data_IF_108726073860
#
_entry.id   IF_108726073860
#
_cell.length_a   1.000
_cell.length_b   1.000
_cell.length_c   1.000
_cell.angle_alpha   90.00
_cell.angle_beta   90.00
_cell.angle_gamma   90.00
#
_symmetry.space_group_name_H-M   'P 1'
#
loop_
_entity.id
_entity.type
_entity.pdbx_description
1 polymer ?
#
# COMPACT_ATOMS: atom_id res chain seq x y z
N UNK A 1 11.98 -5.06 -22.31
CA UNK A 1 12.13 -4.19 -20.30
C UNK A 1 12.87 -4.15 -19.89
N UNK A 2 13.39 -3.11 -18.95
CA UNK A 2 14.03 -3.12 -18.03
C UNK A 2 13.69 -4.12 -17.01
N UNK A 3 14.91 -4.73 -16.42
CA UNK A 3 14.68 -5.78 -14.89
C UNK A 3 14.91 -4.90 -13.79
N UNK A 4 14.35 -5.41 -13.62
CA UNK A 4 14.72 -4.64 -11.56
C UNK A 4 15.20 -6.18 -10.72
N UNK A 5 16.09 -5.91 -10.07
CA UNK A 5 16.87 -6.41 -8.55
C UNK A 5 16.04 -6.42 -7.80
N UNK A 6 14.86 -5.13 -7.56
CA UNK A 6 14.27 -5.24 -6.27
C UNK A 6 12.60 -4.92 -6.78
N UNK A 7 11.89 -5.73 -6.23
CA UNK A 7 10.35 -5.16 -6.46
C UNK A 7 9.72 -4.97 -5.03
N UNK A 8 9.20 -4.01 -5.14
CA UNK A 8 8.95 -3.24 -3.42
C UNK A 8 7.14 -2.99 -3.86
N UNK A 9 6.67 -2.99 -2.74
CA UNK A 9 5.04 -2.97 -3.04
C UNK A 9 4.13 -2.10 -1.82
N UNK A 10 3.69 -1.29 -2.24
CA UNK A 10 2.52 -0.71 -1.24
C UNK A 10 1.75 -2.03 -0.40
N UNK A 11 0.76 -2.22 0.01
CA UNK A 11 0.06 -3.30 0.82
C UNK A 11 -1.56 -3.05 0.36
N UNK A 12 -2.25 -1.81 0.80
CA UNK A 12 -3.37 -1.43 0.03
C UNK A 12 -3.86 -1.64 -1.32
N UNK A 13 -4.84 -1.62 -1.27
CA UNK A 13 -4.89 -2.32 -2.75
C UNK A 13 -3.69 -2.56 -3.84
N UNK A 14 -2.99 -3.37 -3.50
CA UNK A 14 -1.49 -4.14 -4.38
C UNK A 14 -1.77 -5.64 -3.49
N UNK A 15 -0.44 -5.58 -2.42
CA UNK A 15 -0.90 -6.98 -1.84
C UNK A 15 -1.68 -7.65 -1.00
N UNK A 16 -3.06 -6.14 -0.85
CA UNK A 16 -4.04 -7.30 -0.02
C UNK A 16 -5.23 -6.16 -0.55
N UNK A 17 -6.39 -6.54 -1.02
CA UNK A 17 -7.81 -6.19 -0.68
C UNK A 17 -8.20 -5.81 0.69
N UNK A 18 -8.10 -4.67 0.38
CA UNK A 18 -8.39 -4.03 2.28
C UNK A 18 -9.20 -2.77 2.00
N UNK A 19 -9.85 -2.53 0.56
CA UNK A 19 -11.09 -1.65 0.36
C UNK A 19 -12.23 -1.63 1.18
N UNK A 20 -13.25 -3.07 1.36
CA UNK A 20 -14.27 -2.65 2.05
C UNK A 20 -14.04 -2.47 3.65
N UNK A 21 -12.59 -2.93 4.22
CA UNK A 21 -12.57 -2.63 5.54
C UNK A 21 -12.30 -1.44 5.61
N UNK A 22 -11.59 -0.65 4.99
CA UNK A 22 -10.89 0.49 4.95
C UNK A 22 -12.52 1.92 4.80
N UNK A 23 -13.15 1.78 3.76
CA UNK A 23 -14.49 2.46 3.03
C UNK A 23 -15.81 1.60 4.03
N UNK A 24 -16.07 0.97 4.23
CA UNK A 24 -16.86 0.69 5.52
C UNK A 24 -16.75 0.97 6.90
N UNK A 25 -15.54 1.08 7.48
CA UNK A 25 -15.31 1.76 8.79
C UNK A 25 -15.16 2.98 8.38
N UNK A 26 -14.66 3.64 7.72
CA UNK A 26 -14.26 4.77 7.26
C UNK A 26 -15.90 5.67 7.64
N UNK A 27 -16.74 5.27 6.65
CA UNK A 27 -18.26 5.00 6.64
C UNK A 27 -18.83 5.65 7.52
N UNK A 28 -18.89 4.10 8.80
CA UNK A 28 -19.35 4.44 10.09
C UNK A 28 -18.54 5.81 10.82
N UNK A 29 -17.18 5.64 10.98
CA UNK A 29 -16.51 7.07 11.53
C UNK A 29 -17.38 8.20 11.06
N UNK A 30 -17.66 8.41 9.66
CA UNK A 30 -18.48 9.58 9.69
C UNK A 30 -19.40 9.36 10.40
N UNK A 31 -20.58 8.77 9.99
CA UNK A 31 -22.40 9.13 10.88
C UNK A 31 -21.71 8.32 12.36
N UNK A 32 -20.74 8.43 12.80
CA UNK A 32 -21.13 8.42 14.35
C UNK A 32 -20.27 9.72 15.03
N UNK A 33 -19.36 10.42 13.78
CA UNK A 33 -18.90 12.08 14.51
C UNK A 33 -19.98 13.14 14.08
N UNK A 34 -20.44 13.25 12.90
CA UNK A 34 -21.12 14.18 12.11
C UNK A 34 -22.95 13.51 12.25
N UNK A 35 -23.37 12.84 12.07
CA UNK A 35 -24.79 12.12 11.47
C UNK A 35 -24.62 12.22 10.26
N UNK A 36 -23.68 12.10 9.33
CA UNK A 36 -23.43 12.22 7.72
C UNK A 36 -23.75 11.16 7.27
N UNK A 37 -24.32 10.65 6.27
CA UNK A 37 -24.00 9.56 5.56
C UNK A 37 -23.32 9.87 3.82
N UNK A 38 -22.01 9.62 3.82
CA UNK A 38 -21.23 9.71 2.19
C UNK A 38 -21.34 8.73 1.44
N UNK A 39 -21.68 8.93 0.37
CA UNK A 39 -21.59 7.92 -0.53
C UNK A 39 -20.37 7.28 -1.20
N UNK A 40 -19.81 5.91 -1.09
CA UNK A 40 -18.87 5.64 -0.92
C UNK A 40 -17.76 5.98 -1.96
N UNK A 41 -17.79 6.34 -3.63
CA UNK A 41 -17.27 6.82 -3.95
C UNK A 41 -16.39 8.79 -3.47
N UNK A 42 -17.31 8.93 -2.78
CA UNK A 42 -16.69 10.06 -1.75
C UNK A 42 -15.40 9.73 -0.81
N UNK A 43 -15.19 8.92 -0.30
CA UNK A 43 -14.13 8.45 0.35
C UNK A 43 -12.88 7.51 -0.47
N UNK A 44 -13.06 7.70 -1.53
CA UNK A 44 -11.69 7.11 -2.27
C UNK A 44 -10.33 7.50 -2.03
N UNK A 45 -10.27 8.45 -1.49
CA UNK A 45 -9.34 9.36 -1.32
C UNK A 45 -8.77 9.27 0.32
N UNK A 46 -9.37 8.48 0.41
CA UNK A 46 -8.72 7.74 1.87
C UNK A 46 -8.14 6.70 1.75
N UNK A 47 -7.83 6.00 0.34
CA UNK A 47 -7.02 4.67 -0.05
C UNK A 47 -5.66 5.28 -0.13
N UNK A 48 -4.37 4.43 0.70
CA UNK A 48 -3.36 4.63 0.23
C UNK A 48 -2.64 5.96 0.93
N UNK A 49 -3.60 6.37 2.13
CA UNK A 49 -3.25 7.66 2.94
C UNK A 49 -3.14 7.13 4.62
N UNK A 50 -2.22 7.59 5.59
CA UNK A 50 -2.35 6.95 6.92
C UNK A 50 -3.61 8.13 7.05
N UNK A 51 -4.47 7.15 7.99
CA UNK A 51 -5.89 7.33 8.46
C UNK A 51 -5.77 8.95 9.31
N UNK A 52 -4.41 8.90 10.21
CA UNK A 52 -4.43 10.84 10.69
C UNK A 52 -4.85 11.78 9.21
N UNK A 53 -4.16 11.46 8.43
CA UNK A 53 -4.47 12.42 7.09
C UNK A 53 -5.57 12.44 6.55
N UNK A 54 -6.30 11.11 6.50
CA UNK A 54 -7.48 11.31 5.94
C UNK A 54 -9.13 11.91 7.13
N UNK A 55 -8.80 11.34 8.24
CA UNK A 55 -10.01 12.69 9.53
C UNK A 55 -9.17 13.86 9.59
N UNK A 56 -8.01 14.02 8.86
CA UNK A 56 -7.68 15.28 9.49
C UNK A 56 -8.56 16.30 8.08
N UNK A 57 -8.12 15.52 6.51
CA UNK A 57 -9.62 16.05 5.43
C UNK A 57 -10.85 16.21 5.70
N UNK A 58 -11.11 15.44 7.00
CA UNK A 58 -12.61 15.11 6.90
C UNK A 58 -12.97 16.26 8.06
N UNK A 59 -12.25 17.19 8.47
CA UNK A 59 -11.91 17.93 9.34
C UNK A 59 -12.74 17.49 10.70
N UNK A 60 -12.68 16.09 10.99
CA UNK A 60 -12.68 14.55 12.32
C UNK A 60 -11.96 14.37 13.14
N UNK A 61 -10.69 15.21 12.60
CA UNK A 61 -9.52 14.02 13.27
C UNK A 61 -9.68 14.61 15.02
N UNK A 62 -9.23 13.56 15.76
CA UNK A 62 -9.19 13.44 17.14
C UNK A 62 -8.07 12.15 17.35
N UNK A 63 -7.28 11.87 18.37
CA UNK A 63 -6.58 10.74 18.56
C UNK A 63 -7.68 9.65 19.22
N UNK A 64 -8.63 9.90 19.63
CA UNK A 64 -9.84 9.38 20.06
C UNK A 64 -10.35 8.95 18.83
N UNK A 65 -11.28 9.27 17.84
CA UNK A 65 -11.24 9.43 16.76
C UNK A 65 -10.64 8.45 15.64
N UNK A 66 -9.37 8.38 15.39
CA UNK A 66 -8.44 7.63 15.27
C UNK A 66 -8.68 5.95 15.59
N UNK A 67 -8.36 6.24 17.04
CA UNK A 67 -8.49 5.01 18.10
C UNK A 67 -10.01 4.28 18.05
N UNK A 68 -10.36 5.18 17.44
CA UNK A 68 -12.23 4.65 17.29
C UNK A 68 -12.20 3.76 15.90
N UNK A 69 -11.94 4.37 14.90
CA UNK A 69 -11.87 4.03 13.41
C UNK A 69 -10.89 2.87 13.67
N UNK A 70 -9.19 2.55 14.26
CA UNK A 70 -9.13 1.27 14.14
C UNK A 70 -9.71 0.54 14.80
N UNK A 71 -10.23 0.80 16.10
CA UNK A 71 -11.36 -0.74 16.56
C UNK A 71 -12.43 -0.73 15.61
N UNK A 72 -12.95 0.01 15.02
CA UNK A 72 -13.81 -0.30 13.81
C UNK A 72 -13.80 -0.55 12.64
N UNK A 73 -12.54 -0.49 12.64
CA UNK A 73 -12.20 -1.16 10.85
C UNK A 73 -11.71 -2.91 11.41
N UNK A 74 -11.06 -3.01 12.64
CA UNK A 74 -10.94 -4.48 13.69
C UNK A 74 -11.59 -5.51 13.01
N UNK A 75 -13.23 -5.08 13.44
CA UNK A 75 -14.19 -5.16 13.10
C UNK A 75 -14.83 -6.04 11.38
N UNK A 76 -13.97 -5.32 10.59
CA UNK A 76 -14.51 -5.44 9.30
C UNK A 76 -12.75 -6.97 8.45
N UNK A 77 -11.96 -6.87 9.55
CA UNK A 77 -10.97 -7.76 9.57
C UNK A 77 -10.97 -8.95 8.33
N UNK A 78 -12.42 -9.43 8.49
CA UNK A 78 -12.96 -10.96 7.41
C UNK A 78 -13.15 -10.89 6.46
N UNK A 79 -13.14 -9.14 5.82
CA UNK A 79 -13.02 -8.99 4.44
C UNK A 79 -11.72 -8.51 3.44
N UNK A 80 -10.34 -8.86 4.14
CA UNK A 80 -9.10 -8.50 4.16
C UNK A 80 -8.91 -9.99 3.40
N UNK A 81 -8.22 -9.90 2.33
CA UNK A 81 -7.79 -10.65 1.72
C UNK A 81 -6.74 -11.03 0.63
N UNK A 82 -5.61 -11.69 0.42
CA UNK A 82 -4.66 -11.51 -0.88
C UNK A 82 -5.15 -11.49 -2.40
N UNK A 83 -4.80 -10.67 -2.86
CA UNK A 83 -4.90 -10.82 -4.42
C UNK A 83 -5.14 -11.98 -4.62
N UNK A 84 -6.38 -12.38 -5.75
CA UNK A 84 -6.07 -14.11 -6.59
C UNK A 84 -4.69 -14.43 -7.25
N UNK A 85 -3.88 -15.34 -7.08
CA UNK A 85 -2.89 -16.24 -7.36
C UNK A 85 -1.64 -14.66 -7.31
N UNK A 86 -1.76 -13.97 -6.22
CA UNK A 86 -0.58 -12.94 -6.15
C UNK A 86 0.65 -13.79 -5.21
N UNK A 87 -0.11 -14.51 -4.29
CA UNK A 87 0.96 -15.07 -2.99
C UNK A 87 1.78 -16.45 -4.09
N UNK A 88 1.10 -16.57 -4.96
CA UNK A 88 2.51 -17.69 -6.05
C UNK A 88 3.50 -16.90 -6.89
N UNK A 89 2.76 -15.91 -7.18
CA UNK A 89 3.64 -14.83 -7.94
C UNK A 89 4.76 -14.13 -6.92
N UNK A 90 4.73 -13.49 -5.93
CA UNK A 90 5.30 -13.51 -4.83
C UNK A 90 6.40 -14.63 -4.38
N UNK A 91 6.36 -15.69 -4.02
CA UNK A 91 7.03 -16.37 -3.99
C UNK A 91 7.83 -17.49 -4.73
N UNK A 92 7.16 -17.65 -6.20
CA UNK A 92 8.10 -17.25 -7.52
C UNK A 92 9.33 -16.59 -7.65
N UNK A 93 8.87 -14.65 -7.53
CA UNK A 93 10.05 -13.33 -7.13
C UNK A 93 10.94 -13.65 -6.18
N UNK A 94 10.68 -14.30 -5.46
CA UNK A 94 11.92 -14.72 -4.05
C UNK A 94 12.54 -16.57 -4.69
N UNK A 95 11.96 -17.11 -4.91
CA UNK A 95 12.58 -18.21 -5.62
C UNK A 95 13.68 -17.79 -6.98
N UNK A 96 13.38 -16.43 -8.04
CA UNK A 96 13.93 -16.21 -8.49
C UNK A 96 15.20 -15.09 -8.19
N UNK A 97 15.35 -15.01 -6.92
CA UNK A 97 16.64 -14.21 -6.08
C UNK A 97 16.27 -12.58 -6.48
N UNK A 98 14.60 -12.05 -6.52
CA UNK A 98 14.62 -10.52 -6.51
C UNK A 98 14.18 -10.54 -4.80
N UNK A 99 14.99 -9.36 -4.77
CA UNK A 99 14.77 -8.74 -3.60
C UNK A 99 13.25 -8.01 -3.17
N UNK A 100 12.58 -8.25 -2.17
CA UNK A 100 11.32 -8.02 -2.06
C UNK A 100 11.19 -7.11 -0.85
N UNK A 101 10.47 -5.94 -0.99
CA UNK A 101 10.32 -5.27 0.13
C UNK A 101 8.74 -4.41 -0.15
N UNK A 102 8.46 -4.31 1.04
CA UNK A 102 7.21 -2.92 1.65
C UNK A 102 7.34 -1.96 2.10
N UNK A 103 6.47 -0.87 1.39
CA UNK A 103 6.49 0.59 1.48
C UNK A 103 4.71 1.06 2.02
N UNK A 104 4.28 1.13 3.22
CA UNK A 104 3.43 1.18 3.68
C UNK A 104 2.70 2.34 4.30
N UNK A 105 1.38 2.87 3.79
CA UNK A 105 0.99 3.66 5.21
C UNK A 105 0.93 3.37 6.41
N UNK A 106 -0.03 2.18 6.39
CA UNK A 106 -0.26 1.60 7.68
C UNK A 106 0.54 1.73 8.99
N UNK A 107 0.12 1.52 10.06
CA UNK A 107 0.74 1.81 11.57
C UNK A 107 0.99 0.13 11.56
N UNK A 108 2.41 0.13 12.52
CA UNK A 108 2.86 -1.33 12.41
C UNK A 108 1.98 -2.28 13.76
N UNK A 109 1.45 -1.85 14.11
CA UNK A 109 0.32 -2.73 15.41
C UNK A 109 -1.05 -2.80 14.22
N UNK A 110 -1.17 -2.15 13.31
CA UNK A 110 -2.32 -2.70 12.24
C UNK A 110 -1.71 -3.56 11.19
N UNK A 111 -0.55 -2.89 10.95
CA UNK A 111 -0.18 -4.43 9.76
C UNK A 111 0.18 -5.66 10.47
N UNK A 112 1.21 -6.04 11.91
CA UNK A 112 0.96 -7.07 12.61
C UNK A 112 -0.55 -7.60 12.92
N UNK A 113 -1.43 -7.08 13.05
CA UNK A 113 -2.87 -7.68 13.40
C UNK A 113 -3.61 -8.00 12.22
N UNK A 114 -3.35 -7.49 10.67
CA UNK A 114 -4.18 -7.74 9.90
C UNK A 114 -3.58 -8.17 8.47
N UNK A 115 -2.81 -7.49 8.51
CA UNK A 115 -1.60 -7.85 7.17
C UNK A 115 -0.73 -8.92 7.49
N UNK A 116 0.07 -9.10 8.21
CA UNK A 116 1.25 -10.14 8.56
C UNK A 116 1.01 -11.74 8.28
N UNK A 117 -0.73 -12.33 9.07
CA UNK A 117 -1.26 -13.37 9.08
C UNK A 117 -1.65 -13.90 7.57
N UNK A 118 -1.34 -12.68 6.70
CA UNK A 118 -2.04 -13.34 5.22
C UNK A 118 -1.05 -13.92 4.40
N UNK A 119 -0.07 -14.34 5.22
CA UNK A 119 0.90 -15.23 4.95
C UNK A 119 2.57 -15.01 4.29
N UNK A 120 2.20 -13.59 3.22
CA UNK A 120 3.69 -13.17 2.36
C UNK A 120 4.35 -12.53 3.06
N UNK A 121 4.21 -12.56 3.85
CA UNK A 121 5.87 -11.71 5.26
C UNK A 121 6.85 -12.56 5.24
N UNK A 122 7.13 -13.47 5.10
CA UNK A 122 8.32 -14.42 5.06
C UNK A 122 9.43 -14.36 3.64
N UNK A 123 8.29 -13.33 2.81
CA UNK A 123 9.36 -12.88 1.55
C UNK A 123 10.05 -11.68 1.34
N UNK A 124 9.58 -10.94 2.55
CA UNK A 124 10.06 -9.76 2.46
C UNK A 124 10.95 -9.18 3.23
N UNK A 125 12.47 -8.70 2.59
CA UNK A 125 13.05 -8.39 3.98
C UNK A 125 13.15 -7.31 4.59
N UNK A 126 12.62 -6.15 3.69
CA UNK A 126 12.35 -5.00 4.21
C UNK A 126 11.48 -4.23 4.25
N UNK A 127 10.33 -4.26 5.62
CA UNK A 127 9.17 -3.41 5.82
C UNK A 127 8.87 -2.23 6.37
N UNK A 128 9.04 -1.00 5.86
CA UNK A 128 8.73 0.44 5.85
C UNK A 128 7.42 0.44 6.04
N UNK A 129 7.11 1.00 7.34
CA UNK A 129 6.21 1.47 7.98
C UNK A 129 5.81 3.12 8.04
N UNK A 130 4.32 3.35 8.89
CA UNK A 130 4.42 4.57 9.32
C UNK A 130 5.20 5.40 9.93
N UNK A 131 5.80 4.73 10.99
CA UNK A 131 6.65 4.89 12.30
C UNK A 131 7.86 4.76 11.59
N UNK A 132 8.62 4.59 10.86
CA UNK A 132 9.77 4.44 10.47
C UNK A 132 10.34 5.56 9.36
N UNK A 133 9.29 6.58 9.24
CA UNK A 133 9.59 8.13 8.67
C UNK A 133 9.18 9.27 9.39
N UNK A 134 9.50 10.32 9.26
CA UNK A 134 8.64 11.37 9.52
C UNK A 134 7.56 12.32 8.29
N UNK A 135 8.03 12.02 7.37
CA UNK A 135 7.04 12.55 5.89
C UNK A 135 6.57 10.98 5.79
N UNK A 136 5.30 11.09 4.90
CA UNK A 136 4.52 9.62 4.55
C UNK A 136 4.21 10.00 2.99
N UNK A 137 3.84 8.80 2.04
CA UNK A 137 3.11 9.21 1.15
C UNK A 137 2.70 10.36 0.65
N UNK A 138 2.47 10.93 0.16
CA UNK A 138 3.22 11.13 -1.47
C UNK A 138 4.81 11.40 -1.24
N UNK A 139 5.10 11.80 -0.33
CA UNK A 139 6.89 12.40 0.28
C UNK A 139 7.37 11.56 -0.34
N UNK A 140 8.51 11.28 -0.62
CA UNK A 140 9.60 10.41 -0.95
C UNK A 140 10.29 9.45 0.07
N UNK A 141 10.16 10.19 1.22
CA UNK A 141 11.24 9.71 2.55
C UNK A 141 10.84 8.17 2.63
N UNK A 142 9.35 7.22 2.58
CA UNK A 142 8.92 6.02 2.89
C UNK A 142 10.14 5.17 2.33
N UNK A 143 10.09 5.59 0.50
CA UNK A 143 11.32 5.01 -0.19
C UNK A 143 12.46 5.09 -0.06
N UNK A 144 12.90 6.26 0.14
CA UNK A 144 14.13 6.52 0.28
C UNK A 144 14.74 5.59 1.54
N UNK A 145 13.77 5.45 2.75
CA UNK A 145 14.49 4.77 3.87
C UNK A 145 14.31 3.11 3.53
N UNK A 146 13.15 2.83 2.61
CA UNK A 146 13.67 1.36 2.14
C UNK A 146 15.35 1.28 0.99
N UNK A 147 15.30 1.96 0.36
CA UNK A 147 16.73 2.22 -0.13
C UNK A 147 17.92 2.10 0.48
N UNK A 148 17.89 2.72 1.64
CA UNK A 148 18.67 3.27 2.51
C UNK A 148 18.92 1.65 3.09
N UNK A 149 17.72 1.06 4.06
CA UNK A 149 17.99 -0.06 4.34
C UNK A 149 18.40 -1.28 3.46
N UNK A 150 17.56 -1.21 2.43
CA UNK A 150 18.33 -2.04 1.32
C UNK A 150 20.11 -2.24 0.91
N UNK A 151 20.43 -0.83 1.04
CA UNK A 151 21.56 -0.64 0.58
C UNK A 151 21.11 -0.61 -1.77
N UNK A 152 19.82 -0.31 -1.75
CA UNK A 152 19.81 -0.21 -3.30
C UNK A 152 19.92 0.72 -3.77
N UNK A 153 20.05 0.65 -5.20
CA UNK A 153 20.45 1.69 -6.46
C UNK A 153 18.72 2.30 -6.85
N UNK A 154 17.87 3.45 -7.03
CA UNK A 154 17.15 3.54 -7.09
C UNK A 154 16.69 3.15 -8.42
N UNK A 155 17.53 3.36 -9.55
CA UNK A 155 17.91 3.15 -11.10
C UNK A 155 17.22 0.94 -10.86
N UNK A 156 17.93 0.52 -10.12
CA UNK A 156 17.30 -1.12 -10.10
C UNK A 156 16.18 -1.28 -9.00
N UNK A 157 15.37 -0.13 -8.76
CA UNK A 157 13.93 -0.69 -7.86
C UNK A 157 13.26 -0.59 -8.79
N UNK A 158 11.77 -1.09 -9.02
CA UNK A 158 10.27 -0.61 -9.01
C UNK A 158 9.49 -1.06 -7.87
N UNK A 159 8.85 0.20 -7.89
CA UNK A 159 7.70 0.47 -6.40
C UNK A 159 6.21 -0.22 -7.58
N UNK A 160 5.79 -0.80 -6.91
CA UNK A 160 4.03 -1.29 -6.76
C UNK A 160 3.62 -1.16 -6.30
N UNK A 161 2.32 -0.11 -6.92
CA UNK A 161 1.21 0.60 -6.02
C UNK A 161 0.58 0.33 -6.84
N UNK A 162 -1.41 1.21 -6.46
CA UNK A 162 -2.08 1.29 -6.93
C UNK A 162 -3.10 2.99 -6.91
N UNK A 163 -2.19 4.03 -6.12
CA UNK A 163 -2.62 4.89 -6.06
C UNK A 163 -1.55 5.54 -6.52
N UNK A 164 -2.02 7.22 -6.86
CA UNK A 164 -1.34 8.62 -6.98
C UNK A 164 -0.11 8.82 -5.94
N UNK A 165 -0.43 8.67 -4.98
CA UNK A 165 0.24 9.10 -3.66
C UNK A 165 1.04 7.88 -3.71
N UNK A 166 1.56 6.67 -4.41
CA UNK A 166 2.63 5.76 -4.69
C UNK A 166 3.31 5.71 -5.37
N UNK A 167 2.56 6.40 -6.88
CA UNK A 167 3.56 6.77 -8.10
C UNK A 167 4.55 8.06 -7.73
N UNK A 168 3.78 9.30 -6.65
CA UNK A 168 4.69 10.51 -6.52
C UNK A 168 5.54 10.61 -5.72
N UNK A 169 5.39 9.11 -4.56
CA UNK A 169 6.44 8.60 -3.59
C UNK A 169 7.77 8.33 -4.29
N UNK A 170 7.44 6.75 -4.89
CA UNK A 170 8.24 6.15 -6.25
C UNK A 170 9.56 7.31 -6.92
N UNK A 171 8.28 8.31 -7.85
CA UNK A 171 8.67 9.31 -8.85
C UNK A 171 9.53 10.03 -8.02
N UNK A 172 9.34 10.63 -6.37
CA UNK A 172 10.25 11.83 -6.12
C UNK A 172 11.33 11.32 -5.84
N UNK A 173 11.15 9.85 -4.87
CA UNK A 173 12.57 9.20 -4.48
C UNK A 173 13.56 8.60 -6.06
N UNK A 174 13.53 8.98 -7.36
CA UNK A 174 14.46 8.54 -8.12
C UNK A 174 13.67 6.96 -9.20
N UNK A 175 12.57 6.18 -8.28
CA UNK A 175 12.30 4.74 -8.54
C UNK A 175 11.31 4.36 -9.83
N UNK A 176 11.00 3.92 -10.37
CA UNK A 176 10.51 3.07 -11.36
C UNK A 176 9.23 2.99 -10.73
N UNK A 177 7.93 3.30 -11.11
CA UNK A 177 7.11 3.19 -10.55
C UNK A 177 5.93 2.05 -11.54
N UNK A 178 5.65 1.02 -11.43
CA UNK A 178 4.41 0.00 -11.69
C UNK A 178 2.88 0.03 -10.93
N UNK A 179 1.78 0.71 -11.75
CA UNK A 179 0.52 0.63 -11.35
C UNK A 179 0.20 -1.17 -11.38
N UNK A 180 -0.41 -1.32 -10.05
CA UNK A 180 -0.96 -2.39 -10.11
C UNK A 180 -2.90 -2.52 -10.10
N UNK A 181 -3.18 -2.77 -11.56
CA UNK A 181 -4.07 -2.66 -12.11
C UNK A 181 -5.53 -3.47 -11.65
N UNK A 182 -5.08 -4.19 -10.94
CA UNK A 182 -6.03 -4.83 -9.83
C UNK A 182 -6.68 -4.52 -8.83
N UNK A 183 -6.43 -3.75 -8.14
CA UNK A 183 -6.66 -3.56 -7.21
C UNK A 183 -7.17 -1.62 -7.11
N UNK A 184 -6.37 -1.09 -8.21
CA UNK A 184 -6.19 0.36 -8.52
C UNK A 184 -7.41 1.03 -9.41
N UNK A 185 -8.10 2.18 -8.93
CA UNK A 185 -9.52 2.19 -9.35
C UNK A 185 -9.47 3.97 -9.62
N UNK A 186 -7.67 4.51 -9.91
CA UNK A 186 -7.43 5.75 -10.32
C UNK A 186 -6.60 5.61 -11.84
N UNK A 187 -6.89 6.56 -12.37
CA UNK A 187 -6.30 6.70 -13.59
C UNK A 187 -4.80 7.25 -13.39
N UNK A 188 -3.43 6.24 -13.32
CA UNK A 188 -2.09 7.35 -13.38
C UNK A 188 -1.34 7.08 -14.67
N UNK A 189 -1.56 8.09 -14.68
CA UNK A 189 -1.02 8.25 -16.49
C UNK A 189 0.14 8.18 -16.71
N UNK A 190 0.92 8.70 -15.36
CA UNK A 190 2.89 8.63 -15.02
C UNK A 190 3.36 7.37 -14.91
N UNK A 191 2.23 6.20 -14.75
CA UNK A 191 2.85 5.01 -14.14
C UNK A 191 3.76 4.38 -15.77
N UNK A 192 4.81 4.01 -15.37
CA UNK A 192 5.97 3.68 -16.01
C UNK A 192 5.66 2.16 -16.59
N UNK A 193 4.72 1.80 -15.85
CA UNK A 193 4.37 -0.12 -16.23
C UNK A 193 2.47 0.22 -15.34
N UNK A 194 1.86 -0.42 -16.27
CA UNK A 194 0.80 -0.92 -15.43
C UNK A 194 0.42 -2.12 -16.09
N UNK A 195 0.62 -2.84 -15.21
CA UNK A 195 0.26 -4.29 -14.81
C UNK A 195 -1.29 -4.55 -14.32
N UNK A 196 -1.79 -5.62 -15.49
CA UNK A 196 -3.13 -5.93 -15.11
C UNK A 196 -3.72 -7.35 -14.26
N UNK A 197 -2.62 -8.02 -14.28
CA UNK A 197 -2.53 -8.98 -13.15
C UNK A 197 -1.40 -9.22 -12.55
N UNK A 198 -1.53 -9.94 -11.43
CA UNK A 198 -0.03 -10.06 -10.53
C UNK A 198 0.46 -10.96 -11.26
N UNK A 199 0.13 -11.91 -12.68
CA UNK A 199 1.30 -11.94 -13.18
C UNK A 199 2.10 -11.26 -13.99
N UNK A 200 1.80 -10.64 -13.97
CA UNK A 200 2.50 -9.12 -15.04
C UNK A 200 3.23 -8.76 -14.16
N UNK A 201 3.86 -9.17 -12.27
CA UNK A 201 5.12 -8.50 -12.03
C UNK A 201 5.99 -10.01 -12.73
N UNK A 202 5.91 -10.76 -12.99
CA UNK A 202 7.10 -11.85 -13.52
C UNK A 202 7.76 -11.28 -14.98
N UNK A 203 7.41 -10.40 -15.92
CA UNK A 203 8.01 -9.91 -16.40
C UNK A 203 8.79 -8.40 -16.18
N UNK A 204 8.93 -8.01 -14.64
CA UNK A 204 10.14 -7.01 -14.17
C UNK A 204 11.21 -7.41 -14.00
N UNK A 205 11.77 -8.91 -13.74
CA UNK A 205 12.54 -9.47 -13.67
C UNK A 205 13.33 -10.19 -14.48
N UNK A 206 14.73 -10.52 -14.30
CA UNK A 206 15.29 -11.53 -15.36
C UNK A 206 15.01 -12.96 -14.72
N UNK A 207 15.05 -13.35 -15.95
CA UNK A 207 14.71 -15.52 -15.35
C UNK A 207 15.79 -15.81 -15.08
#
# INVERSE_FOLDING_TARGET
MKHFDHIVFDVDGTLADTEESVLSSLAQIIQEETGKTLPRHELDFALGIPGKDALEKLEIYSQATLDRWCQVAASFKSTISVFPGLLEVIATLADSGCKLGIVSSRARNEYAKEIAPLGFDKYFEHIILIEDTTEHKPAPAPMLEYLRRAGANPGNVVYVGDTVYDEQCATSAGVSFARAAWGSHQDIPNATYNLKTPNDLLTLTTK
#
